data_IF_273507100752
#
_entry.id   IF_273507100752
#
_cell.length_a   1.000
_cell.length_b   1.000
_cell.length_c   1.000
_cell.angle_alpha   90.00
_cell.angle_beta   90.00
_cell.angle_gamma   90.00
#
_symmetry.space_group_name_H-M   'P 1'
#
loop_
_entity.id
_entity.type
_entity.pdbx_description
1 polymer ?
#
# COMPACT_ATOMS: atom_id res chain seq x y z
N UNK A 1 13.57 -6.22 -32.74
CA UNK A 1 13.21 -5.20 -33.88
C UNK A 1 11.76 -4.02 -32.91
N UNK A 2 11.99 -3.37 -32.73
CA UNK A 2 10.81 -1.78 -32.78
C UNK A 2 9.50 -2.02 -33.77
N UNK A 3 8.56 -2.37 -33.40
CA UNK A 3 7.52 -2.25 -34.74
C UNK A 3 6.29 -1.11 -34.43
N UNK A 4 6.20 0.73 -34.52
CA UNK A 4 5.57 1.25 -34.71
C UNK A 4 4.44 0.88 -35.42
N UNK A 5 3.18 1.16 -34.84
CA UNK A 5 2.01 1.46 -35.85
C UNK A 5 1.25 2.84 -35.22
N UNK A 6 1.12 3.66 -36.40
CA UNK A 6 0.26 5.25 -36.43
C UNK A 6 -0.70 4.75 -36.70
N UNK A 7 -1.59 4.06 -36.07
CA UNK A 7 -3.00 4.15 -35.85
C UNK A 7 -3.59 5.54 -34.67
N UNK A 8 -3.91 6.08 -34.80
CA UNK A 8 -4.47 7.72 -34.62
C UNK A 8 -4.67 7.81 -33.13
N UNK A 9 -4.08 7.98 -32.09
CA UNK A 9 -4.32 8.21 -30.94
C UNK A 9 -2.54 8.34 -29.84
N UNK A 10 -2.84 9.25 -29.16
CA UNK A 10 -1.30 9.54 -28.48
C UNK A 10 -0.98 8.24 -26.99
N UNK A 11 -1.59 6.81 -27.81
CA UNK A 11 -1.07 5.47 -26.57
C UNK A 11 0.24 4.77 -27.77
N UNK A 12 1.01 4.82 -26.79
CA UNK A 12 2.36 3.78 -26.81
C UNK A 12 2.06 2.00 -26.72
N UNK A 13 1.18 1.62 -27.12
CA UNK A 13 0.69 0.38 -27.07
C UNK A 13 2.46 -0.90 -27.27
N UNK A 14 2.82 -1.21 -26.61
CA UNK A 14 4.00 -1.99 -26.69
C UNK A 14 2.92 -3.59 -27.19
N UNK A 15 2.65 -3.74 -28.62
CA UNK A 15 2.45 -5.09 -28.83
C UNK A 15 3.39 -6.54 -29.15
N UNK A 16 4.08 -6.13 -28.57
CA UNK A 16 5.21 -7.07 -28.02
C UNK A 16 6.54 -7.24 -28.32
N UNK A 17 7.06 -7.75 -27.14
CA UNK A 17 8.70 -7.77 -27.17
C UNK A 17 8.86 -9.18 -27.98
N UNK A 18 10.31 -8.56 -28.70
CA UNK A 18 10.76 -9.87 -29.39
C UNK A 18 12.19 -10.19 -29.08
N UNK A 19 12.69 -11.33 -28.55
CA UNK A 19 14.41 -11.56 -28.37
C UNK A 19 14.52 -12.17 -29.29
N UNK A 20 15.71 -12.48 -30.12
CA UNK A 20 16.23 -13.42 -31.65
C UNK A 20 15.01 -13.54 -32.28
N UNK A 21 13.97 -13.12 -32.54
CA UNK A 21 13.21 -12.87 -33.71
C UNK A 21 11.95 -13.49 -32.72
N UNK A 22 11.81 -14.22 -32.13
CA UNK A 22 10.55 -15.02 -31.23
C UNK A 22 9.53 -13.88 -30.10
N UNK A 23 8.54 -13.68 -30.88
CA UNK A 23 7.42 -12.37 -30.16
C UNK A 23 7.60 -13.17 -28.54
N UNK A 24 7.74 -12.74 -27.71
CA UNK A 24 7.26 -12.93 -26.34
C UNK A 24 5.84 -12.49 -26.07
N UNK A 25 5.29 -12.09 -26.81
CA UNK A 25 3.98 -12.25 -26.51
C UNK A 25 3.09 -12.08 -27.80
N UNK A 26 2.22 -13.43 -27.87
CA UNK A 26 1.41 -13.54 -29.39
C UNK A 26 0.37 -12.83 -29.17
N UNK A 27 0.24 -11.84 -30.81
CA UNK A 27 -0.72 -11.04 -31.43
C UNK A 27 -1.44 -11.68 -31.73
N UNK A 28 -2.86 -11.73 -30.66
CA UNK A 28 -4.05 -12.42 -30.67
C UNK A 28 -4.47 -12.76 -29.41
N UNK A 29 -3.80 -13.13 -28.65
CA UNK A 29 -3.75 -13.98 -27.20
C UNK A 29 -3.85 -12.82 -26.46
N UNK A 30 -5.66 -12.34 -26.15
CA UNK A 30 -5.77 -11.61 -25.29
C UNK A 30 -5.33 -12.47 -23.88
N UNK A 31 -4.32 -11.90 -23.00
CA UNK A 31 -4.09 -12.59 -21.70
C UNK A 31 -5.38 -12.62 -20.91
N UNK A 32 -6.19 -14.08 -20.46
CA UNK A 32 -6.99 -13.97 -19.68
C UNK A 32 -7.02 -12.92 -18.85
N UNK A 33 -6.42 -12.53 -18.24
CA UNK A 33 -6.43 -11.23 -17.57
C UNK A 33 -5.69 -9.76 -17.89
N UNK A 34 -6.03 -9.19 -19.58
CA UNK A 34 -5.84 -8.22 -19.90
C UNK A 34 -7.26 -7.06 -18.70
N UNK A 35 -6.22 -5.97 -18.49
CA UNK A 35 -6.89 -5.31 -17.41
C UNK A 35 -7.88 -4.52 -18.61
N UNK A 36 -9.17 -4.11 -17.81
CA UNK A 36 -9.98 -3.42 -18.68
C UNK A 36 -9.77 -2.25 -18.86
N UNK A 37 -8.92 -1.50 -17.76
CA UNK A 37 -8.52 0.21 -18.23
C UNK A 37 -7.21 0.15 -18.33
N UNK A 38 -6.91 1.11 -19.37
CA UNK A 38 -5.61 0.58 -19.36
C UNK A 38 -5.19 2.02 -18.39
N UNK A 39 -3.61 1.90 -18.34
CA UNK A 39 -2.97 2.89 -17.85
C UNK A 39 -2.26 3.92 -18.53
N UNK A 40 -2.82 5.37 -18.28
CA UNK A 40 -2.08 6.52 -18.61
C UNK A 40 -0.94 7.18 -18.65
N UNK A 41 -0.27 5.89 -17.47
CA UNK A 41 1.28 6.58 -17.42
C UNK A 41 1.59 5.07 -16.31
N UNK A 42 2.70 4.83 -16.16
CA UNK A 42 3.26 4.00 -15.11
C UNK A 42 4.78 3.83 -14.39
N UNK A 43 4.89 3.73 -13.33
CA UNK A 43 6.30 3.48 -12.55
C UNK A 43 6.82 2.67 -11.76
N UNK A 44 7.34 1.85 -12.31
CA UNK A 44 7.16 0.43 -11.94
C UNK A 44 8.52 -0.48 -11.54
N UNK A 45 8.79 -0.77 -10.16
CA UNK A 45 10.01 -1.12 -9.75
C UNK A 45 9.83 -2.67 -8.45
N UNK A 46 9.27 -3.96 -9.73
CA UNK A 46 9.13 -5.13 -9.54
C UNK A 46 10.02 -5.52 -8.06
N UNK A 47 11.33 -5.48 -8.76
CA UNK A 47 12.31 -5.29 -7.34
C UNK A 47 12.06 -4.87 -6.28
N UNK A 48 11.79 -3.36 -5.88
CA UNK A 48 11.42 -2.42 -4.71
C UNK A 48 9.89 -2.78 -4.19
N UNK A 49 9.19 -3.91 -5.34
CA UNK A 49 7.66 -4.25 -4.52
C UNK A 49 7.02 -3.01 -4.70
N UNK A 50 7.13 -1.99 -5.50
CA UNK A 50 6.39 -0.72 -5.38
C UNK A 50 6.02 0.17 -7.01
N UNK A 51 5.06 0.09 -7.20
CA UNK A 51 4.36 0.68 -8.42
C UNK A 51 3.58 2.15 -8.25
N UNK A 52 3.45 2.80 -9.24
CA UNK A 52 2.85 4.33 -9.40
C UNK A 52 2.06 3.98 -10.77
N UNK A 53 0.66 3.78 -10.74
CA UNK A 53 -0.36 3.77 -11.94
C UNK A 53 -1.52 4.97 -12.41
N UNK A 54 -1.00 5.79 -13.37
CA UNK A 54 -2.44 6.69 -13.38
C UNK A 54 -3.40 6.03 -14.74
N UNK A 55 -4.98 6.13 -14.24
CA UNK A 55 -5.42 5.70 -15.37
C UNK A 55 -6.51 6.83 -15.41
N UNK A 56 -7.33 6.62 -16.53
CA UNK A 56 -8.86 6.95 -16.29
C UNK A 56 -9.79 5.83 -16.28
N UNK A 57 -10.58 6.19 -15.17
CA UNK A 57 -12.21 5.04 -14.90
C UNK A 57 -12.69 5.15 -16.13
N UNK A 58 -13.64 4.33 -15.26
CA UNK A 58 -14.26 3.82 -16.73
C UNK A 58 -16.25 3.80 -16.50
N UNK A 59 -16.54 4.22 -15.26
CA UNK A 59 -17.63 4.04 -14.83
C UNK A 59 -18.46 2.12 -14.71
N UNK A 60 -17.06 1.48 -14.35
CA UNK A 60 -17.77 0.25 -14.58
C UNK A 60 -17.68 -0.91 -13.54
N UNK A 61 -18.20 -1.54 -12.81
CA UNK A 61 -18.40 -2.13 -11.58
C UNK A 61 -17.28 -3.55 -12.05
N UNK A 62 -16.87 -3.52 -11.35
CA UNK A 62 -15.59 -4.96 -11.65
C UNK A 62 -14.32 -4.57 -12.42
N UNK A 63 -14.36 -3.23 -12.61
CA UNK A 63 -13.22 -3.19 -13.95
C UNK A 63 -11.96 -3.21 -13.10
N UNK A 64 -10.69 -3.59 -13.94
CA UNK A 64 -9.59 -4.03 -13.77
C UNK A 64 -8.16 -2.97 -13.79
N UNK A 65 -7.62 -2.93 -13.08
CA UNK A 65 -6.18 -1.99 -13.53
C UNK A 65 -5.24 -2.79 -13.17
N UNK A 66 -3.74 -2.96 -13.95
CA UNK A 66 -2.89 -3.44 -14.21
C UNK A 66 -1.95 -2.64 -12.81
N UNK A 67 -0.97 -2.88 -12.19
CA UNK A 67 -0.13 -2.92 -11.18
C UNK A 67 0.79 -2.58 -11.28
N UNK A 68 1.31 -3.35 -12.20
CA UNK A 68 2.95 -3.86 -13.19
C UNK A 68 3.63 -4.77 -11.82
N UNK A 69 3.52 -4.83 -10.82
CA UNK A 69 4.25 -5.84 -9.93
C UNK A 69 4.05 -7.17 -10.12
N UNK A 70 4.91 -7.79 -9.34
CA UNK A 70 5.36 -9.14 -9.95
C UNK A 70 4.74 -10.69 -8.80
N UNK A 71 4.11 -9.60 -7.89
CA UNK A 71 3.79 -9.71 -6.46
C UNK A 71 2.02 -9.20 -6.54
N UNK A 72 0.50 -10.13 -5.85
CA UNK A 72 -0.50 -9.47 -5.21
C UNK A 72 0.04 -8.14 -4.66
N UNK A 73 -0.40 -6.91 -4.17
CA UNK A 73 -0.10 -5.50 -3.91
C UNK A 73 -0.93 -5.86 -2.12
N UNK A 74 -0.10 -6.10 -1.29
CA UNK A 74 -0.39 -6.23 -0.05
C UNK A 74 -1.72 -4.35 0.45
N UNK A 75 -0.52 -3.64 0.10
CA UNK A 75 -0.81 -2.17 0.47
C UNK A 75 -1.58 -1.52 -0.94
N UNK A 76 -2.73 -0.60 -0.86
CA UNK A 76 -2.54 -0.16 -2.39
C UNK A 76 -3.09 1.67 -2.02
N UNK A 77 -3.43 2.59 -2.04
CA UNK A 77 -4.17 3.59 -2.40
C UNK A 77 -4.45 4.08 -3.64
N UNK A 78 -5.50 4.39 -3.68
CA UNK A 78 -6.15 5.06 -4.59
C UNK A 78 -6.52 6.72 -4.49
N UNK A 79 -6.24 7.58 -5.58
CA UNK A 79 -6.52 8.93 -5.88
C UNK A 79 -7.01 9.34 -6.53
N UNK A 80 -8.14 10.23 -7.02
CA UNK A 80 -8.62 11.19 -7.87
C UNK A 80 -7.49 12.43 -7.97
N UNK A 81 -7.68 12.61 -8.94
CA UNK A 81 -6.73 13.82 -9.07
C UNK A 81 -7.08 14.94 -10.60
N UNK A 82 -8.36 14.54 -10.56
CA UNK A 82 -9.37 15.15 -11.56
C UNK A 82 -11.10 15.35 -11.46
N UNK A 83 -11.98 16.13 -11.51
CA UNK A 83 -13.26 16.34 -10.82
C UNK A 83 -13.36 16.94 -9.52
N UNK A 84 -14.37 15.93 -8.88
CA UNK A 84 -14.59 16.27 -7.49
C UNK A 84 -13.24 16.28 -6.68
N UNK A 85 -13.53 16.45 -5.41
CA UNK A 85 -12.39 16.52 -3.89
C UNK A 85 -13.47 14.84 -3.78
N UNK A 86 -11.86 13.90 -3.72
CA UNK A 86 -12.66 12.85 -3.35
C UNK A 86 -11.42 12.52 -2.00
N UNK A 87 -12.15 11.11 -1.29
CA UNK A 87 -10.60 11.16 -0.19
C UNK A 87 -9.94 9.81 -0.62
N UNK A 88 -8.39 9.77 0.21
CA UNK A 88 -7.86 9.00 -0.63
C UNK A 88 -8.26 7.30 0.10
N UNK A 89 -8.46 6.64 -1.12
CA UNK A 89 -9.10 5.09 -0.80
C UNK A 89 -7.85 4.17 -0.37
N UNK A 90 -8.14 3.09 0.00
CA UNK A 90 -6.95 2.70 1.24
C UNK A 90 -7.50 1.25 1.10
N UNK A 91 -6.50 0.57 0.36
CA UNK A 91 -6.92 -1.38 0.53
C UNK A 91 -5.59 -1.96 1.26
N UNK A 92 -5.97 -2.60 2.43
CA UNK A 92 -4.91 -3.59 3.14
C UNK A 92 -5.00 -4.63 3.14
N UNK A 93 -3.99 -5.81 2.77
CA UNK A 93 -4.41 -7.20 2.83
C UNK A 93 -4.69 -7.94 3.50
N UNK A 94 -4.93 -7.39 5.12
CA UNK A 94 -5.28 -7.71 6.13
C UNK A 94 -6.59 -7.26 6.43
N UNK A 95 -7.67 -6.17 5.70
CA UNK A 95 -8.83 -5.81 6.08
C UNK A 95 -9.89 -6.82 4.71
N UNK A 96 -10.92 -6.97 5.29
CA UNK A 96 -11.89 -7.48 4.75
C UNK A 96 -11.82 -6.88 3.17
N UNK A 97 -11.88 -7.42 1.90
CA UNK A 97 -11.82 -6.82 0.77
C UNK A 97 -13.23 -5.94 0.64
N UNK A 98 -14.68 -5.88 1.14
CA UNK A 98 -15.76 -5.30 1.01
C UNK A 98 -15.52 -4.44 1.50
N UNK A 99 -14.11 -3.55 2.20
CA UNK A 99 -14.27 -2.32 3.16
C UNK A 99 -12.96 -1.33 2.54
N UNK A 100 -13.17 -0.08 3.32
CA UNK A 100 -12.26 0.47 2.73
C UNK A 100 -11.59 1.56 3.72
N UNK A 101 -10.50 1.55 3.64
CA UNK A 101 -9.77 2.66 5.15
C UNK A 101 -9.58 3.62 4.21
N UNK A 102 -9.13 5.27 4.94
CA UNK A 102 -8.68 6.24 4.10
C UNK A 102 -7.74 6.81 4.42
N UNK A 103 -6.84 7.02 3.75
CA UNK A 103 -5.32 7.81 4.58
C UNK A 103 -5.49 9.28 5.38
N UNK A 104 -6.74 9.62 4.95
CA UNK A 104 -6.99 11.56 4.86
C UNK A 104 -8.08 11.44 5.93
N UNK A 105 -8.77 10.19 6.66
CA UNK A 105 -9.43 9.95 7.81
C UNK A 105 -9.58 9.29 9.55
N UNK A 106 -9.74 9.76 10.01
CA UNK A 106 -9.83 8.87 11.28
C UNK A 106 -10.34 7.43 11.74
N UNK A 107 -11.81 7.07 10.83
CA UNK A 107 -12.30 5.93 11.07
C UNK A 107 -12.01 4.97 10.27
N UNK A 108 -12.50 3.70 11.14
CA UNK A 108 -12.01 2.29 11.04
C UNK A 108 -12.31 2.07 9.16
N UNK A 109 -11.87 0.41 9.23
CA UNK A 109 -12.58 -0.18 8.06
C UNK A 109 -13.65 -0.04 7.54
N UNK A 110 -14.50 0.63 7.08
CA UNK A 110 -16.04 0.67 6.13
C UNK A 110 -16.14 0.02 5.52
N UNK A 111 -17.86 -0.41 5.52
CA UNK A 111 -18.18 -1.03 4.38
C UNK A 111 -18.88 0.34 3.65
N UNK A 112 -18.33 0.28 2.09
CA UNK A 112 -19.36 1.36 1.09
C UNK A 112 -18.86 0.78 0.17
N UNK A 113 -19.91 1.37 -0.77
CA UNK A 113 -19.77 0.99 -2.62
C UNK A 113 -18.23 1.00 -3.37
N UNK A 114 -17.57 1.95 -2.88
CA UNK A 114 -16.25 2.76 -3.35
C UNK A 114 -14.84 2.16 -2.82
N UNK A 115 -14.75 0.80 -3.31
CA UNK A 115 -13.58 0.10 -2.51
C UNK A 115 -12.87 -0.93 -3.27
N UNK A 116 -11.55 -1.16 -3.16
CA UNK A 116 -11.07 -2.14 -3.79
C UNK A 116 -11.32 -3.49 -3.62
N UNK A 117 -11.96 -3.92 -4.74
CA UNK A 117 -12.79 -5.12 -4.14
C UNK A 117 -11.79 -6.25 -4.62
N UNK A 118 -10.76 -6.41 -5.26
CA UNK A 118 -9.79 -7.18 -5.19
C UNK A 118 -8.29 -6.36 -5.49
N UNK A 119 -7.49 -7.97 -5.76
CA UNK A 119 -6.03 -7.74 -5.89
C UNK A 119 -6.00 -9.01 -6.29
N UNK A 120 -4.36 -9.39 -7.34
CA UNK A 120 -4.22 -10.38 -7.66
C UNK A 120 -2.99 -9.98 -8.44
N UNK A 121 -2.19 -11.11 -8.44
CA UNK A 121 -0.60 -10.81 -9.32
C UNK A 121 -0.31 -9.92 -10.47
N UNK A 122 -1.02 -9.09 -11.06
CA UNK A 122 -1.29 -8.53 -11.99
C UNK A 122 -2.39 -7.38 -12.44
N UNK A 123 -3.30 -7.80 -11.80
CA UNK A 123 -4.48 -6.45 -11.38
C UNK A 123 -5.00 -6.40 -9.90
N UNK A 124 -5.46 -4.99 -10.41
CA UNK A 124 -6.58 -4.48 -9.27
C UNK A 124 -7.68 -4.46 -9.63
N UNK A 125 -9.27 -5.07 -9.00
CA UNK A 125 -10.18 -5.14 -9.11
C UNK A 125 -10.66 -4.19 -8.76
N UNK A 126 -11.22 -3.17 -8.84
CA UNK A 126 -12.38 -1.48 -8.89
C UNK A 126 -13.67 -1.75 -8.66
N UNK A 127 -14.82 -1.82 -7.29
CA UNK A 127 -16.14 -1.80 -6.82
C UNK A 127 -17.05 -1.01 -8.21
N UNK A 128 -18.05 -0.90 -7.69
CA UNK A 128 -19.68 -0.74 -8.91
C UNK A 128 -19.26 1.27 -8.28
N UNK A 129 -18.69 1.23 -6.71
CA UNK A 129 -18.98 2.49 -6.68
C UNK A 129 -17.93 3.86 -7.86
N UNK A 130 -18.58 4.84 -8.13
CA UNK A 130 -18.36 5.50 -9.41
C UNK A 130 -17.18 6.46 -9.29
N UNK A 131 -17.45 7.15 -7.86
CA UNK A 131 -16.80 8.49 -8.02
C UNK A 131 -15.39 8.67 -6.88
N UNK A 132 -15.24 7.68 -6.19
CA UNK A 132 -13.98 7.45 -5.18
C UNK A 132 -12.52 6.81 -5.88
N UNK A 133 -13.30 5.84 -7.00
CA UNK A 133 -12.36 5.12 -7.61
C UNK A 133 -12.16 4.77 -8.83
N UNK A 134 -13.49 4.99 -9.28
CA UNK A 134 -13.85 4.52 -10.89
C UNK A 134 -14.67 5.13 -11.68
N UNK A 135 -15.14 6.34 -11.70
CA UNK A 135 -15.71 7.60 -12.30
C UNK A 135 -14.74 7.99 -13.37
N UNK A 136 -15.61 8.52 -13.96
CA UNK A 136 -15.10 9.09 -15.53
C UNK A 136 -14.13 9.96 -14.90
N UNK A 137 -12.93 10.22 -14.57
CA UNK A 137 -11.77 11.03 -14.04
C UNK A 137 -10.77 10.51 -13.82
N UNK A 138 -9.75 11.10 -13.83
CA UNK A 138 -8.36 10.83 -13.66
C UNK A 138 -8.13 9.91 -12.09
N UNK A 139 -7.26 9.57 -12.25
CA UNK A 139 -6.56 8.77 -10.66
C UNK A 139 -5.13 8.34 -10.80
N UNK A 140 -4.83 8.23 -9.48
CA UNK A 140 -3.40 7.91 -9.23
C UNK A 140 -3.29 6.81 -8.53
N UNK A 141 -3.15 5.58 -8.45
CA UNK A 141 -3.00 4.40 -7.78
C UNK A 141 -1.22 3.84 -7.45
N UNK A 142 -0.97 4.11 -5.67
CA UNK A 142 0.65 4.06 -5.67
C UNK A 142 -0.10 2.08 -5.07
N UNK A 143 0.62 1.14 -5.19
CA UNK A 143 0.83 0.04 -4.91
C UNK A 143 1.77 -0.86 -4.77
N UNK A 144 1.89 -1.75 -3.37
CA UNK A 144 3.16 -2.33 -2.45
C UNK A 144 2.90 -3.75 -2.30
N UNK A 145 3.70 -4.75 -2.18
CA UNK A 145 3.67 -5.51 -1.93
C UNK A 145 4.89 -6.03 -0.81
N UNK A 146 4.96 -7.64 -0.06
CA UNK A 146 6.03 -7.21 0.95
C UNK A 146 7.52 -7.49 0.17
N UNK A 147 8.23 -7.41 0.49
CA UNK A 147 9.45 -7.67 -0.26
C UNK A 147 10.32 -7.85 1.17
N UNK A 148 11.38 -9.33 1.19
CA UNK A 148 11.66 -9.34 2.64
C UNK A 148 13.26 -8.67 2.91
N UNK A 149 13.01 -7.80 4.03
CA UNK A 149 13.97 -7.26 4.46
C UNK A 149 14.16 -5.54 3.90
N UNK A 150 13.06 -5.52 3.16
CA UNK A 150 13.04 -3.95 2.45
C UNK A 150 11.71 -2.89 3.15
N UNK A 151 10.58 -3.98 3.03
CA UNK A 151 9.06 -3.37 3.50
C UNK A 151 8.11 -4.75 3.83
N UNK A 152 7.29 -4.76 4.89
CA UNK A 152 5.92 -5.14 5.31
C UNK A 152 5.11 -4.72 5.86
N UNK A 153 3.67 -5.64 5.29
CA UNK A 153 2.18 -5.05 5.19
C UNK A 153 2.01 -6.35 6.14
N UNK A 154 1.31 -5.96 7.17
CA UNK A 154 0.17 -7.10 8.00
C UNK A 154 -0.41 -6.43 9.21
N UNK A 155 -0.95 -7.06 9.65
CA UNK A 155 -1.46 -6.65 11.34
C UNK A 155 -1.24 -7.19 12.69
N UNK A 156 -1.68 -6.52 13.62
CA UNK A 156 -1.55 -7.28 15.04
C UNK A 156 -3.45 -7.13 15.88
N UNK A 157 -2.95 -7.77 16.52
CA UNK A 157 -4.26 -8.00 17.52
C UNK A 157 -3.69 -6.82 19.21
N UNK A 158 -4.18 -6.16 19.22
CA UNK A 158 -4.14 -5.30 20.66
C UNK A 158 -4.44 -6.27 21.87
N UNK A 159 -3.79 -6.17 22.77
CA UNK A 159 -4.23 -7.17 24.00
C UNK A 159 -4.00 -5.86 25.72
N UNK A 160 -4.00 -4.38 25.26
CA UNK A 160 -4.30 -3.58 26.23
C UNK A 160 -3.27 -3.59 27.33
N UNK A 161 -2.38 -3.90 26.98
CA UNK A 161 -0.66 -3.93 28.22
C UNK A 161 0.23 -3.29 27.73
N UNK A 162 1.26 -2.67 28.59
CA UNK A 162 2.36 -2.19 28.14
C UNK A 162 3.46 -2.91 27.96
N UNK A 163 3.02 -4.22 27.95
CA UNK A 163 4.07 -5.65 27.31
C UNK A 163 3.12 -5.82 26.29
N UNK A 164 2.99 -4.91 25.25
CA UNK A 164 1.92 -4.85 23.79
C UNK A 164 2.56 -6.17 23.21
N UNK A 165 2.32 -6.98 21.63
CA UNK A 165 2.72 -7.46 20.60
C UNK A 165 3.54 -7.04 20.64
N UNK A 166 4.71 -8.03 20.21
CA UNK A 166 5.61 -8.21 19.33
C UNK A 166 5.24 -8.43 17.72
N UNK A 167 5.91 -7.73 16.97
CA UNK A 167 5.40 -7.72 15.61
C UNK A 167 6.53 -7.64 14.74
N UNK A 168 6.69 -8.70 14.32
CA UNK A 168 7.66 -9.35 13.11
C UNK A 168 8.05 -8.54 11.92
N UNK A 169 8.82 -8.42 11.58
CA UNK A 169 9.02 -7.60 10.03
C UNK A 169 10.17 -8.48 8.97
N UNK A 170 10.59 -9.46 9.69
CA UNK A 170 12.56 -9.58 9.37
C UNK A 170 13.14 -8.73 9.08
N UNK A 171 13.09 -7.43 9.77
CA UNK A 171 13.70 -6.53 9.29
C UNK A 171 13.75 -5.53 10.87
N UNK A 172 14.75 -4.38 10.55
CA UNK A 172 14.71 -3.06 11.71
C UNK A 172 14.09 -2.29 10.51
N UNK A 173 12.92 -1.81 11.46
CA UNK A 173 12.33 -0.51 10.33
C UNK A 173 12.48 0.92 10.68
N UNK A 174 12.36 1.23 9.61
CA UNK A 174 12.99 3.12 9.68
C UNK A 174 11.77 4.08 9.74
N UNK A 175 10.45 3.18 9.60
CA UNK A 175 9.29 3.84 9.53
C UNK A 175 8.52 2.96 9.58
N UNK A 176 7.48 2.80 10.65
CA UNK A 176 6.60 2.18 10.83
C UNK A 176 5.21 3.08 11.28
N UNK A 177 3.83 2.70 10.33
CA UNK A 177 2.26 3.69 10.61
C UNK A 177 1.93 2.26 10.84
N UNK A 178 0.95 2.81 11.46
CA UNK A 178 -0.24 1.49 11.61
C UNK A 178 -1.48 2.50 12.42
N UNK A 179 -2.70 1.65 12.21
CA UNK A 179 -4.38 2.15 11.71
C UNK A 179 -5.27 1.15 12.48
N UNK A 180 -5.85 1.53 13.77
CA UNK A 180 -7.17 0.42 13.87
C UNK A 180 -7.80 0.47 12.88
N UNK A 181 -7.91 -0.57 12.67
CA UNK A 181 -8.96 -0.92 11.44
C UNK A 181 -10.46 -1.65 11.92
N UNK A 182 -10.49 -2.11 12.90
CA UNK A 182 -11.79 -2.97 13.42
C UNK A 182 -12.35 -2.15 14.39
N UNK A 183 -12.05 -0.85 15.14
CA UNK A 183 -13.47 0.17 15.42
C UNK A 183 -12.75 1.52 15.62
N UNK A 184 -13.42 2.34 16.35
CA UNK A 184 -12.79 3.77 16.81
C UNK A 184 -12.90 4.72 15.66
N UNK A 185 -12.56 6.04 15.66
CA UNK A 185 -11.82 6.94 14.94
C UNK A 185 -10.46 7.13 15.16
N UNK A 186 -9.71 6.37 15.45
CA UNK A 186 -8.21 6.67 15.89
C UNK A 186 -7.46 6.79 14.63
N UNK A 187 -6.32 8.14 14.48
CA UNK A 187 -5.59 8.72 13.31
C UNK A 187 -4.61 7.13 13.02
N UNK A 188 -3.70 7.49 11.82
CA UNK A 188 -2.90 6.77 11.42
C UNK A 188 -2.14 7.06 12.14
N UNK A 189 -1.01 6.42 12.87
CA UNK A 189 -0.21 6.88 13.60
C UNK A 189 1.39 6.56 12.59
N UNK A 190 2.27 7.36 13.17
CA UNK A 190 3.75 7.16 12.48
C UNK A 190 5.11 7.44 13.36
N UNK A 191 5.48 6.23 13.51
CA UNK A 191 7.09 6.49 14.08
C UNK A 191 8.07 6.29 12.75
N UNK A 192 9.33 6.66 13.30
CA UNK A 192 10.43 6.54 13.11
C UNK A 192 11.83 6.76 13.71
N UNK A 193 12.51 6.04 12.88
CA UNK A 193 13.92 5.68 14.05
C UNK A 193 14.96 7.20 13.27
N UNK A 194 14.31 8.53 13.21
CA UNK A 194 15.40 9.30 12.90
C UNK A 194 15.07 10.32 14.17
N UNK A 195 13.69 10.56 14.27
CA UNK A 195 13.10 11.12 15.55
C UNK A 195 13.22 10.24 16.57
N UNK A 196 13.02 9.05 16.73
CA UNK A 196 13.54 8.45 17.83
C UNK A 196 14.79 7.68 17.74
N UNK A 197 15.90 8.07 17.80
CA UNK A 197 16.88 7.50 17.57
C UNK A 197 17.53 6.46 18.81
N UNK A 198 16.40 6.17 20.09
CA UNK A 198 16.52 5.46 21.18
C UNK A 198 15.20 4.59 21.37
N UNK A 199 15.26 3.53 21.67
CA UNK A 199 14.03 3.00 22.70
C UNK A 199 13.90 3.43 24.32
N UNK A 200 12.74 3.95 24.69
CA UNK A 200 11.31 3.65 24.01
C UNK A 200 11.08 4.65 22.84
N UNK A 201 10.66 4.52 21.56
CA UNK A 201 10.21 5.83 20.64
C UNK A 201 8.73 6.02 20.68
N UNK A 202 8.67 7.57 21.52
CA UNK A 202 7.77 8.34 22.11
C UNK A 202 7.08 9.55 21.17
N UNK A 203 7.82 9.97 20.12
CA UNK A 203 7.85 10.85 18.95
C UNK A 203 6.92 10.05 17.91
N UNK A 204 5.67 10.91 18.08
CA UNK A 204 5.01 10.51 16.96
C UNK A 204 4.40 11.59 16.09
N UNK A 205 4.21 11.13 14.49
CA UNK A 205 3.38 11.61 13.89
C UNK A 205 2.01 11.38 13.69
N UNK A 206 0.59 11.85 12.58
CA UNK A 206 -0.21 12.01 12.15
C UNK A 206 -0.47 11.79 10.63
N UNK A 207 -0.59 10.87 10.03
CA UNK A 207 -0.97 11.07 8.59
C UNK A 207 -2.05 11.91 7.90
N UNK A 208 -3.12 11.66 9.02
CA UNK A 208 -4.14 12.17 8.26
C UNK A 208 -4.77 13.08 9.01
N UNK A 209 -4.50 13.85 10.18
CA UNK A 209 -4.38 15.51 10.54
C UNK A 209 -3.16 16.46 10.58
N UNK A 210 -3.52 17.87 11.41
CA UNK A 210 -2.60 18.65 11.03
C UNK A 210 -1.67 18.82 12.38
N UNK A 211 -2.18 17.76 13.01
CA UNK A 211 -1.31 18.05 15.29
C UNK A 211 -0.11 18.00 14.61
N UNK A 212 0.73 19.06 15.56
CA UNK A 212 2.46 18.76 15.62
C UNK A 212 2.52 17.50 16.42
N UNK A 213 4.13 17.39 16.42
CA UNK A 213 4.61 16.40 16.86
C UNK A 213 4.34 16.28 18.53
N UNK A 214 3.64 14.57 18.40
CA UNK A 214 3.50 14.46 20.31
C UNK A 214 4.46 13.22 20.73
N UNK A 215 4.81 14.42 21.89
CA UNK A 215 5.58 12.91 22.48
C UNK A 215 5.34 12.77 24.34
N UNK A 216 5.36 11.11 24.44
CA UNK A 216 4.43 10.51 25.60
C UNK A 216 4.90 8.78 25.55
N UNK A 217 5.71 8.47 26.75
CA UNK A 217 5.86 7.09 27.21
C UNK A 217 4.57 6.41 26.93
N UNK A 218 3.74 7.23 27.53
CA UNK A 218 1.97 6.62 27.04
C UNK A 218 1.74 5.90 25.79
N UNK A 219 2.76 6.22 24.72
CA UNK A 219 1.84 5.63 23.72
C UNK A 219 3.20 5.48 22.91
N UNK A 220 4.67 4.61 23.56
CA UNK A 220 5.80 4.30 23.13
C UNK A 220 5.50 3.19 22.30
N UNK A 221 6.29 2.68 21.44
CA UNK A 221 6.78 1.61 21.02
C UNK A 221 8.39 1.11 20.64
N UNK A 222 8.89 0.09 20.79
CA UNK A 222 10.36 -0.26 20.33
C UNK A 222 10.39 -0.52 19.25
N UNK A 223 11.49 0.18 18.22
CA UNK A 223 11.79 -0.08 16.95
C UNK A 223 13.11 -1.37 17.29
N UNK A 224 13.05 -2.49 16.84
CA UNK A 224 13.68 -3.50 16.74
C UNK A 224 14.92 -3.95 16.08
N UNK A 225 15.63 -4.93 15.92
CA UNK A 225 16.68 -5.24 14.84
C UNK A 225 15.55 -5.67 13.65
N UNK A 226 14.55 -6.52 14.13
CA UNK A 226 13.92 -7.70 13.24
C UNK A 226 12.41 -7.29 13.19
N UNK A 227 12.07 -5.92 14.04
CA UNK A 227 10.38 -5.53 14.19
C UNK A 227 9.82 -4.28 14.97
N UNK A 228 9.10 -4.28 15.54
CA UNK A 228 8.42 -3.59 16.20
C UNK A 228 7.82 -3.78 17.51
N UNK A 229 7.64 -3.67 18.63
CA UNK A 229 6.50 -3.90 20.10
C UNK A 229 5.94 -2.70 20.35
N UNK A 230 4.88 -3.08 20.38
CA UNK A 230 4.18 -2.16 21.59
C UNK A 230 4.10 -2.33 22.62
N UNK A 231 4.21 -0.90 23.35
CA UNK A 231 4.44 -0.42 24.62
C UNK A 231 3.45 0.27 25.67
N UNK A 232 2.62 0.17 24.81
CA UNK A 232 1.51 0.96 25.81
C UNK A 232 0.15 0.44 25.88
N UNK A 233 -0.70 0.82 26.70
CA UNK A 233 -2.37 -0.06 27.41
C UNK A 233 -3.55 0.82 26.59
N UNK A 234 -2.57 1.54 25.96
CA UNK A 234 -3.58 3.16 25.29
C UNK A 234 -4.33 1.81 24.29
N UNK A 235 -5.98 2.19 24.72
CA UNK A 235 -6.89 1.72 23.51
C UNK A 235 -7.21 1.88 22.23
N UNK A 236 -6.94 3.06 21.89
CA UNK A 236 -6.26 3.93 20.36
C UNK A 236 -5.28 3.13 19.49
N UNK A 237 -4.07 2.24 20.54
CA UNK A 237 -2.91 1.73 19.95
C UNK A 237 -3.10 0.34 20.30
N UNK A 238 -3.62 -0.04 21.06
CA UNK A 238 -3.09 -1.30 21.29
C UNK A 238 -4.73 -2.18 22.62
N UNK A 239 -6.02 -1.46 21.88
CA UNK A 239 -6.81 -2.24 22.44
C UNK A 239 -7.12 -3.41 22.77
N UNK A 240 -7.69 -4.33 23.65
CA UNK A 240 -7.48 -5.75 23.44
C UNK A 240 -8.19 -6.14 23.00
N UNK A 241 -7.81 -7.14 21.85
CA UNK A 241 -9.13 -7.87 20.60
C UNK A 241 -9.11 -7.36 19.15
N UNK A 242 -8.64 -5.82 19.28
CA UNK A 242 -8.62 -4.82 18.54
C UNK A 242 -7.86 -5.56 17.19
N UNK A 243 -8.16 -5.57 15.87
CA UNK A 243 -6.94 -5.16 14.67
C UNK A 243 -6.43 -4.32 14.55
N UNK A 244 -5.00 -3.83 14.27
CA UNK A 244 -4.32 -2.82 13.36
C UNK A 244 -3.33 -3.73 12.27
N UNK A 245 -4.10 -2.89 11.40
CA UNK A 245 -2.96 -3.28 10.33
C UNK A 245 -1.73 -1.85 10.67
N UNK A 246 -0.65 -1.98 9.60
CA UNK A 246 0.11 -1.82 9.78
C UNK A 246 1.30 -1.96 8.87
N UNK A 247 2.17 -0.69 7.98
CA UNK A 247 3.65 -1.06 7.40
C UNK A 247 4.90 -0.67 7.72
N UNK A 248 5.64 -1.37 7.35
CA UNK A 248 7.08 -1.02 7.69
C UNK A 248 7.98 -0.55 6.62
N UNK A 249 8.73 -0.09 6.44
CA UNK A 249 10.09 -0.19 5.89
C UNK A 249 11.11 -0.06 6.19
N UNK A 250 12.35 -0.75 5.64
CA UNK A 250 13.86 -0.86 6.42
C UNK A 250 14.61 0.47 6.37
N UNK A 251 15.36 0.04 7.22
CA UNK A 251 16.27 1.53 7.53
C UNK A 251 17.16 1.65 6.21
N UNK A 252 17.77 0.32 5.93
CA UNK A 252 18.56 -0.33 4.78
C UNK A 252 17.75 -1.49 4.07
N UNK A 253 17.62 -1.91 3.22
CA UNK A 253 17.32 -3.57 3.29
C UNK A 253 18.38 -4.43 3.38
N UNK A 254 17.95 -5.08 3.99
CA UNK A 254 18.59 -6.28 4.81
C UNK A 254 19.60 -7.12 4.07
N UNK A 255 18.95 -7.45 2.47
CA UNK A 255 19.29 -8.03 1.50
C UNK A 255 19.56 -7.03 0.02
N UNK A 256 20.48 -6.38 -0.03
CA UNK A 256 20.69 -5.60 -1.14
C UNK A 256 19.66 -6.03 -2.34
N UNK A 257 18.83 -5.47 -3.32
CA UNK A 257 18.01 -4.93 -4.17
C UNK A 257 18.63 -6.26 -5.35
N UNK A 258 19.60 -6.26 -5.19
CA UNK A 258 20.54 -6.66 -6.15
C UNK A 258 21.56 -7.88 -5.95
N UNK A 259 21.20 -8.36 -4.49
CA UNK A 259 21.99 -9.48 -4.04
C UNK A 259 23.14 -9.03 -3.26
N UNK A 260 23.01 -7.76 -2.80
CA UNK A 260 24.79 -7.70 -2.04
C UNK A 260 23.78 -7.80 -0.44
N UNK A 261 25.03 -8.47 0.22
CA UNK A 261 24.24 -8.08 1.78
C UNK A 261 23.98 -6.81 2.29
N UNK A 262 23.64 -5.74 2.94
CA UNK A 262 23.25 -4.78 3.60
C UNK A 262 24.44 -5.38 4.86
N UNK A 263 25.14 -4.24 4.69
CA UNK A 263 26.37 -4.21 6.70
C UNK A 263 24.80 -3.69 7.74
N UNK A 264 25.11 -4.58 8.80
CA UNK A 264 24.02 -4.40 10.03
C UNK A 264 24.60 -3.19 10.61
N UNK A 265 24.38 -2.11 10.93
CA UNK A 265 24.87 -1.58 11.49
C UNK A 265 24.60 -1.75 13.62
#
# INVERSE_FOLDING_TARGET
AWSYDSGSGPYCYMRGISVSGKLLVNNGVNPANAPSIASTGCSVGTKQGFSIVRYTGNSTGGATVAHGLSQTPDFVIVKQISGTTESWRVRHSSVDPTKTLYLNQTVNAVSNTEYISGADSTTITLSTGLNGINGDNDYIMYAWHNVPGLQKFGKYIGNESSNGPFIETGMRPALVVFKKSSAGGDPWLVYDGTRNTSNLATNRLFWNNNNQESSSADYAIDILSNGFKIRTSDTSWNAEGATFVYMAWAEAPSIGLYGSQSTAR
#
